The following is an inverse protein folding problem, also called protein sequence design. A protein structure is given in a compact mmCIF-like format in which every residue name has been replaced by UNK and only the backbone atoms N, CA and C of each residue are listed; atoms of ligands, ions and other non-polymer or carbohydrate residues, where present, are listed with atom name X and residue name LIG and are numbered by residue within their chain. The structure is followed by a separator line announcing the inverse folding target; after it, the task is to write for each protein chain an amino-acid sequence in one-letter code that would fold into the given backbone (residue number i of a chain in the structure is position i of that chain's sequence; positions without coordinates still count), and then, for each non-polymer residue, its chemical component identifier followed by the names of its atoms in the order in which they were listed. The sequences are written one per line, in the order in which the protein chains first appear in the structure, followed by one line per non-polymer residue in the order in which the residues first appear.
data_IF_343575904890
#
_entry.id   IF_343575904890
#
_cell.length_a   1.000
_cell.length_b   1.000
_cell.length_c   1.000
_cell.angle_alpha   90.00
_cell.angle_beta   90.00
_cell.angle_gamma   90.00
#
_symmetry.space_group_name_H-M   'P 1'
#
loop_
_entity.id
_entity.type
_entity.pdbx_description
1 polymer ?
#
# COMPACT_ATOMS: atom_id res chain seq x y z
N UNK A 2 0.70 -1.29 2.85
CA UNK A 2 2.06 -0.78 2.82
C UNK A 2 2.27 0.05 1.55
N UNK A 3 2.67 1.33 1.66
CA UNK A 3 2.82 2.13 0.44
C UNK A 3 3.82 1.47 -0.52
N UNK A 4 3.55 1.53 -1.84
CA UNK A 4 2.38 2.19 -2.42
C UNK A 4 1.15 1.27 -2.49
N UNK A 5 1.21 0.14 -1.79
CA UNK A 5 0.11 -0.81 -1.78
C UNK A 5 -0.99 -0.36 -0.82
N UNK A 6 -2.23 -0.17 -1.32
CA UNK A 6 -3.37 0.27 -0.50
C UNK A 6 -3.65 -0.66 0.68
N UNK A 7 -3.68 -1.96 0.41
CA UNK A 7 -3.95 -2.96 1.45
C UNK A 7 0.05 -1.52 4.00
#
# INVERSE_FOLDING_TARGET
GXFPIPX
#
